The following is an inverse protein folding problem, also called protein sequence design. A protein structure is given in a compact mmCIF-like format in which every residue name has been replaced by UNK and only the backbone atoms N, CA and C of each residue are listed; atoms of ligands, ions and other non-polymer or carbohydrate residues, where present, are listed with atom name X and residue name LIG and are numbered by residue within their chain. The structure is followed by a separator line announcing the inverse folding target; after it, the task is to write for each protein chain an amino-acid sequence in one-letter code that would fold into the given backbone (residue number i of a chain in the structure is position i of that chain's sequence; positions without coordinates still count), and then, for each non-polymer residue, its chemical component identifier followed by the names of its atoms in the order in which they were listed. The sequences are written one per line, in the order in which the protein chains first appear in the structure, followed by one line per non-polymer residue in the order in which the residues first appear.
data_IF_319564782224
#
_entry.id   IF_319564782224
#
_cell.length_a   1.000
_cell.length_b   1.000
_cell.length_c   1.000
_cell.angle_alpha   90.00
_cell.angle_beta   90.00
_cell.angle_gamma   90.00
#
_symmetry.space_group_name_H-M   'P 1'
#
loop_
_entity.id
_entity.type
_entity.pdbx_description
1 polymer ?
#
# COMPACT_ATOMS: atom_id res chain seq x y z
N UNK A 1 -2.88 -14.68 12.05
CA UNK A 1 -3.46 -13.74 10.86
C UNK A 1 -4.34 -14.35 10.39
N UNK A 2 -4.49 -15.66 9.80
CA UNK A 2 -5.88 -16.02 9.42
C UNK A 2 -7.33 -15.79 9.95
N UNK A 3 -7.36 -16.23 11.38
CA UNK A 3 -8.24 -15.86 12.15
C UNK A 3 -9.06 -14.68 11.95
N UNK A 4 -7.89 -13.69 11.96
CA UNK A 4 -8.64 -12.31 12.03
C UNK A 4 -9.03 -12.20 10.61
N UNK A 5 -8.10 -12.59 9.34
CA UNK A 5 -8.62 -12.05 8.28
C UNK A 5 -10.22 -12.74 7.95
N UNK A 6 -10.30 -13.70 8.54
CA UNK A 6 -12.00 -14.88 8.51
C UNK A 6 -12.60 -13.84 9.30
N UNK A 7 -12.53 -13.61 10.74
CA UNK A 7 -13.77 -12.07 11.78
C UNK A 7 -13.55 -11.23 10.44
N UNK A 8 -12.65 -10.20 10.26
CA UNK A 8 -13.22 -9.11 9.50
C UNK A 8 -13.49 -9.24 8.30
N UNK A 9 -13.66 -10.16 7.13
CA UNK A 9 -15.04 -10.58 6.43
C UNK A 9 -16.26 -11.12 7.02
N UNK A 10 -16.56 -11.83 8.07
CA UNK A 10 -17.76 -12.08 8.40
C UNK A 10 -18.43 -10.77 9.37
N UNK A 11 -17.44 -9.74 10.28
CA UNK A 11 -17.70 -8.51 10.85
C UNK A 11 -18.10 -7.93 9.82
N UNK A 12 -17.40 -7.57 8.07
CA UNK A 12 -18.05 -6.76 7.03
C UNK A 12 -19.51 -7.20 6.62
N UNK A 13 -19.82 -8.45 6.95
CA UNK A 13 -21.10 -8.87 5.82
C UNK A 13 -22.00 -8.98 7.57
N UNK A 14 -22.00 -8.96 8.39
CA UNK A 14 -22.49 -8.30 9.46
C UNK A 14 -23.97 -7.29 9.16
N UNK A 15 -25.11 -7.63 9.38
CA UNK A 15 -25.99 -6.94 9.75
C UNK A 15 -27.07 -7.09 10.74
N UNK A 16 -27.98 -5.73 11.22
CA UNK A 16 -29.46 -6.35 12.38
C UNK A 16 -30.17 -7.66 11.93
N UNK A 17 -30.07 -7.81 10.66
CA UNK A 17 -30.87 -9.18 10.77
C UNK A 17 -30.06 -10.52 10.59
N UNK A 18 -28.88 -10.35 10.69
CA UNK A 18 -28.00 -11.81 10.63
C UNK A 18 -26.97 -11.17 11.33
N UNK A 19 -26.40 -11.20 12.59
CA UNK A 19 -25.06 -10.40 13.28
C UNK A 19 -24.42 -11.56 13.07
N UNK A 20 -22.81 -11.31 12.68
CA UNK A 20 -21.69 -12.41 12.15
C UNK A 20 -20.56 -12.02 12.67
N UNK A 21 -20.78 -11.41 13.86
CA UNK A 21 -19.42 -11.25 14.92
C UNK A 21 -19.20 -12.22 15.90
N UNK A 22 -19.26 -13.76 15.67
CA UNK A 22 -18.99 -14.79 15.67
C UNK A 22 -17.75 -15.25 16.20
N UNK A 23 -16.95 -14.35 14.99
CA UNK A 23 -15.21 -14.90 14.62
C UNK A 23 -14.55 -13.28 15.39
N UNK A 24 -14.76 -12.43 15.22
CA UNK A 24 -14.43 -11.57 16.18
C UNK A 24 -13.87 -11.46 17.70
N UNK A 25 -12.90 -10.97 17.80
CA UNK A 25 -11.93 -11.25 19.60
C UNK A 25 -12.89 -10.95 20.16
N UNK A 26 -13.09 -11.63 21.07
CA UNK A 26 -13.87 -11.24 22.75
C UNK A 26 -13.30 -10.54 23.43
N UNK A 27 -14.15 -10.04 24.60
CA UNK A 27 -13.90 -9.18 25.52
C UNK A 27 -13.87 -7.49 24.90
N UNK A 28 -13.87 -6.62 26.19
CA UNK A 28 -13.84 -5.34 26.56
C UNK A 28 -12.62 -4.64 25.20
N UNK A 29 -11.60 -5.38 24.91
CA UNK A 29 -10.39 -4.62 24.09
C UNK A 29 -10.63 -5.24 22.29
N UNK A 30 -11.38 -5.55 22.29
CA UNK A 30 -12.08 -6.09 21.03
C UNK A 30 -12.68 -5.03 19.95
N UNK A 31 -11.80 -5.27 18.97
CA UNK A 31 -12.39 -4.06 18.19
C UNK A 31 -13.68 -4.34 17.46
N UNK A 32 -14.42 -5.35 17.85
CA UNK A 32 -15.45 -5.63 16.97
C UNK A 32 -16.49 -4.76 18.14
N UNK A 33 -17.54 -3.81 18.29
CA UNK A 33 -18.42 -3.24 18.79
C UNK A 33 -19.41 -4.18 19.60
N UNK A 34 -19.50 -5.07 18.76
CA UNK A 34 -20.54 -5.75 19.38
C UNK A 34 -19.99 -6.69 20.53
N UNK A 35 -18.76 -7.48 20.10
CA UNK A 35 -18.11 -7.89 21.59
C UNK A 35 -17.97 -7.26 22.26
N UNK A 36 -17.84 -5.85 22.59
CA UNK A 36 -17.40 -5.07 23.47
C UNK A 36 -18.21 -5.05 24.55
N UNK A 37 -19.81 -4.83 23.57
CA UNK A 37 -21.43 -4.19 24.13
C UNK A 37 -21.49 -5.56 25.34
N UNK A 38 -21.35 -6.71 24.55
CA UNK A 38 -21.42 -8.27 24.96
C UNK A 38 -20.65 -8.52 26.27
N UNK A 39 -19.37 -8.12 26.69
CA UNK A 39 -18.77 -8.44 27.37
C UNK A 39 -18.74 -7.19 28.69
N UNK A 40 -19.28 -5.72 28.32
CA UNK A 40 -20.05 -5.18 29.14
C UNK A 40 -21.62 -4.91 29.77
N UNK A 41 -22.37 -6.28 29.03
CA UNK A 41 -23.84 -6.38 29.55
C UNK A 41 -24.13 -5.43 28.57
N UNK A 42 -24.17 -4.75 27.64
CA UNK A 42 -24.82 -3.87 27.37
C UNK A 42 -25.61 -4.12 25.64
N UNK A 43 -26.52 -4.02 25.07
CA UNK A 43 -27.54 -4.30 24.39
C UNK A 43 -26.77 -3.07 22.78
N UNK A 44 -26.36 -4.55 22.25
CA UNK A 44 -26.19 -3.34 20.91
C UNK A 44 -27.22 -3.51 19.43
N UNK A 45 -27.11 -2.04 18.91
CA UNK A 45 -27.81 -2.24 17.75
C UNK A 45 -27.14 -2.14 16.70
N UNK A 46 -27.46 -3.04 15.68
CA UNK A 46 -26.17 -3.06 14.38
C UNK A 46 -27.30 -1.76 13.67
N UNK A 47 -26.35 -1.16 13.07
CA UNK A 47 -27.26 -0.22 12.37
C UNK A 47 -27.19 -0.18 10.72
N UNK A 48 -26.04 -1.18 10.48
CA UNK A 48 -26.01 -1.85 9.00
C UNK A 48 -27.24 -3.07 8.63
N UNK A 49 -27.17 -2.97 7.73
CA UNK A 49 -28.39 -4.04 6.90
C UNK A 49 -27.57 -4.64 6.21
N UNK A 50 -26.13 -5.56 6.63
CA UNK A 50 -25.37 -6.53 6.05
C UNK A 50 -25.52 -6.85 4.79
N UNK A 51 -24.57 -7.58 4.19
CA UNK A 51 -24.40 -7.76 2.60
C UNK A 51 -25.45 -8.71 2.13
N UNK A 52 -25.95 -8.85 1.38
CA UNK A 52 -26.30 -9.79 0.62
C UNK A 52 -25.86 -11.23 0.44
N UNK A 53 -26.72 -12.32 0.43
CA UNK A 53 -26.18 -13.67 0.35
C UNK A 53 -25.13 -14.29 -1.13
N UNK A 54 -25.89 -12.95 -1.77
CA UNK A 54 -25.37 -13.56 -3.33
C UNK A 54 -23.80 -12.68 -3.19
N UNK A 55 -23.92 -11.93 -2.98
CA UNK A 55 -22.61 -10.81 -2.64
C UNK A 55 -21.68 -12.06 -1.88
N UNK A 56 -21.95 -12.11 -0.33
CA UNK A 56 -21.17 -12.54 0.59
C UNK A 56 -20.37 -13.94 -0.14
N UNK A 57 -21.22 -14.89 -1.20
CA UNK A 57 -20.97 -15.88 -1.58
C UNK A 57 -19.84 -15.64 -2.79
N UNK A 58 -20.05 -14.61 -3.18
CA UNK A 58 -19.00 -14.29 -4.40
C UNK A 58 -17.68 -13.70 -4.04
N UNK A 59 -17.51 -13.08 -2.09
CA UNK A 59 -16.29 -12.33 -2.41
C UNK A 59 -15.94 -13.67 -1.13
N UNK A 60 -16.60 -14.62 -0.73
CA UNK A 60 -15.78 -15.37 0.21
C UNK A 60 -14.64 -16.09 0.04
N UNK A 61 -14.46 -16.86 -1.43
CA UNK A 61 -13.77 -17.40 -1.83
C UNK A 61 -12.21 -16.36 -2.14
N UNK A 62 -12.30 -15.39 -2.30
CA UNK A 62 -11.10 -14.43 -2.11
C UNK A 62 -10.80 -13.90 -1.19
N UNK A 63 -11.94 -14.18 -0.20
CA UNK A 63 -11.26 -13.92 1.41
C UNK A 63 -10.87 -15.11 2.10
N UNK A 64 -10.93 -16.43 1.87
CA UNK A 64 -10.45 -17.57 2.10
C UNK A 64 -9.22 -17.94 1.39
N UNK A 65 -8.83 -17.26 -0.19
CA UNK A 65 -7.53 -17.59 -0.85
C UNK A 65 -6.51 -16.17 0.10
N UNK A 66 -7.07 -15.20 0.36
CA UNK A 66 -6.17 -14.38 1.35
C UNK A 66 -5.87 -15.09 3.02
N UNK A 67 -6.76 -16.18 2.73
CA UNK A 67 -6.17 -16.97 4.25
C UNK A 67 -4.95 -17.90 4.30
N UNK A 68 -4.50 -18.22 2.95
CA UNK A 68 -3.22 -18.79 2.76
C UNK A 68 -2.08 -19.13 3.09
N UNK A 69 -1.49 -19.47 3.68
CA UNK A 69 -0.62 -19.49 5.06
C UNK A 69 1.04 -19.58 4.02
N UNK A 70 1.15 -18.83 3.03
CA UNK A 70 2.03 -18.94 2.35
C UNK A 70 1.97 -17.34 1.83
N UNK A 71 1.10 -17.16 1.38
CA UNK A 71 0.70 -15.77 1.24
C UNK A 71 0.65 -14.87 2.94
N UNK A 72 0.37 -15.34 4.08
CA UNK A 72 0.42 -14.00 5.55
C UNK A 72 1.48 -14.97 5.65
N UNK A 73 2.64 -15.61 5.63
CA UNK A 73 3.52 -15.82 6.02
C UNK A 73 4.81 -14.52 5.13
N UNK A 74 4.26 -14.13 4.21
CA UNK A 74 4.68 -12.68 3.54
C UNK A 74 4.72 -11.43 4.41
N UNK A 75 3.22 -11.74 5.31
CA UNK A 75 2.79 -10.69 5.26
C UNK A 75 3.74 -10.45 6.59
N UNK A 76 4.42 -11.77 7.73
CA UNK A 76 5.11 -11.84 9.31
C UNK A 76 6.20 -10.78 8.90
N UNK A 77 6.95 -10.74 8.32
CA UNK A 77 8.05 -9.95 8.04
C UNK A 77 8.09 -8.65 8.24
N UNK A 78 6.40 -7.68 8.13
CA UNK A 78 6.10 -6.51 8.18
C UNK A 78 6.58 -5.49 6.78
N UNK A 79 7.04 -6.16 6.37
CA UNK A 79 7.23 -5.52 4.45
C UNK A 79 5.97 -4.81 4.48
N UNK A 80 5.73 -3.06 4.29
CA UNK A 80 4.81 -2.76 3.72
C UNK A 80 4.77 -2.76 2.04
N UNK A 81 3.73 -2.66 1.91
CA UNK A 81 3.27 -2.45 0.36
C UNK A 81 4.55 -1.18 -0.42
N UNK A 82 4.32 -0.56 0.78
CA UNK A 82 5.55 0.89 0.33
C UNK A 82 7.27 0.16 -0.32
N UNK A 83 7.22 -0.72 -0.10
CA UNK A 83 8.77 -1.30 -0.48
C UNK A 83 8.61 -1.62 -2.57
N UNK A 84 7.59 -1.98 -2.53
CA UNK A 84 7.01 -2.73 -4.05
C UNK A 84 7.07 -1.00 -4.47
N UNK A 85 6.06 -0.04 -4.14
CA UNK A 85 5.40 1.59 -4.42
C UNK A 85 7.02 2.14 -4.61
N UNK A 86 7.71 1.91 -3.77
CA UNK A 86 9.05 2.36 -4.02
C UNK A 86 9.84 2.18 -5.08
N UNK A 87 10.03 0.97 -5.34
CA UNK A 87 10.69 0.41 -6.35
C UNK A 87 10.13 0.47 -7.66
N UNK A 88 9.08 0.39 -7.74
CA UNK A 88 7.84 1.08 -8.88
C UNK A 88 8.36 2.04 -9.00
N UNK A 89 8.46 3.36 -8.28
CA UNK A 89 8.79 4.72 -8.20
C UNK A 89 10.40 4.72 -8.76
N UNK A 90 11.50 4.13 -8.07
CA UNK A 90 12.21 4.13 -8.92
C UNK A 90 12.60 3.26 -10.50
N UNK A 91 11.89 2.78 -11.29
CA UNK A 91 11.78 2.21 -11.87
C UNK A 91 10.81 2.99 -12.84
N UNK A 92 9.98 3.56 -12.79
CA UNK A 92 9.08 4.60 -13.51
C UNK A 92 10.09 6.06 -13.39
N UNK A 93 10.98 6.24 -12.74
CA UNK A 93 12.21 7.43 -12.77
C UNK A 93 12.85 6.99 -13.80
N UNK A 94 13.42 5.52 -14.08
CA UNK A 94 14.56 5.50 -15.05
C UNK A 94 13.39 4.66 -16.80
N UNK A 95 12.05 5.03 -16.63
CA UNK A 95 11.29 4.37 -17.60
C UNK A 95 10.00 5.19 -17.43
N UNK A 96 9.79 6.25 -17.73
CA UNK A 96 8.80 6.94 -17.95
C UNK A 96 7.35 6.19 -18.19
N UNK A 97 6.35 5.83 -17.25
CA UNK A 97 4.63 5.09 -17.32
C UNK A 97 3.83 5.97 -18.62
N UNK A 98 4.29 7.24 -18.92
CA UNK A 98 3.55 7.70 -19.80
C UNK A 98 4.07 7.93 -20.98
N UNK A 99 5.68 6.68 -21.41
CA UNK A 99 6.19 6.67 -22.54
C UNK A 99 6.35 5.75 -23.14
N UNK A 100 5.82 4.92 -24.12
CA UNK A 100 6.06 3.95 -24.97
C UNK A 100 7.37 3.44 -25.21
N UNK A 101 7.92 2.69 -24.56
CA UNK A 101 8.93 2.18 -24.92
C UNK A 101 8.85 1.15 -25.51
N UNK A 102 10.54 0.60 -26.16
CA UNK A 102 10.47 -1.09 -26.60
C UNK A 102 10.88 -1.98 -25.54
N UNK A 103 10.34 -3.40 -25.51
CA UNK A 103 10.43 -4.17 -24.34
C UNK A 103 11.87 -4.85 -23.81
N UNK A 104 13.05 -4.31 -25.16
CA UNK A 104 14.45 -4.42 -25.03
C UNK A 104 15.16 -3.17 -23.42
N UNK A 105 14.69 -1.45 -23.71
CA UNK A 105 14.64 -0.59 -23.19
C UNK A 105 13.82 -0.73 -21.66
N UNK A 106 12.64 -1.13 -21.65
CA UNK A 106 11.98 -1.67 -20.23
C UNK A 106 12.68 -2.36 -19.95
N UNK A 107 13.19 -3.05 -19.93
CA UNK A 107 14.02 -4.69 -19.51
C UNK A 107 15.35 -3.91 -18.76
N UNK A 108 15.92 -3.15 -19.72
CA UNK A 108 17.24 -2.33 -19.41
C UNK A 108 17.06 -1.30 -18.09
N UNK A 109 15.70 -0.89 -18.08
CA UNK A 109 15.91 0.12 -17.20
C UNK A 109 15.22 -0.51 -15.63
N UNK A 110 14.58 -1.67 -16.67
CA UNK A 110 14.34 -2.61 -14.95
C UNK A 110 15.56 -3.12 -14.28
N UNK A 111 16.64 -3.39 -14.73
CA UNK A 111 17.98 -3.80 -14.24
C UNK A 111 18.49 -2.80 -13.76
N UNK A 112 18.54 -1.33 -14.37
CA UNK A 112 19.14 -0.34 -13.81
C UNK A 112 18.27 -0.10 -12.13
N UNK A 113 16.87 0.08 -12.30
CA UNK A 113 16.04 -0.09 -11.23
C UNK A 113 16.15 -0.60 -10.16
N UNK A 114 16.73 -2.23 -10.47
CA UNK A 114 16.81 -3.60 -9.16
C UNK A 114 18.16 -2.57 -8.55
N UNK A 115 19.38 -2.28 -9.52
CA UNK A 115 20.84 -2.21 -8.88
C UNK A 115 20.72 -0.82 -8.28
N UNK A 116 19.76 0.26 -8.53
CA UNK A 116 19.72 1.99 -7.89
C UNK A 116 19.09 1.32 -6.90
N UNK A 117 17.70 1.05 -6.77
CA UNK A 117 17.27 0.30 -5.47
C UNK A 117 17.79 -0.46 -4.32
N UNK A 118 18.47 -1.56 -4.78
CA UNK A 118 19.32 -2.47 -3.91
C UNK A 118 20.39 -1.61 -3.64
N UNK A 119 20.98 -1.16 -4.53
CA UNK A 119 22.99 -0.81 -3.97
C UNK A 119 22.85 0.89 -4.21
N UNK A 120 22.08 1.48 -4.34
CA UNK A 120 22.36 2.66 -4.65
C UNK A 120 23.28 2.94 -6.43
N UNK A 121 23.22 4.53 -6.46
CA UNK A 121 23.74 5.08 -7.43
C UNK A 121 25.56 4.32 -7.48
N UNK A 122 25.89 4.13 -6.36
CA UNK A 122 27.08 3.39 -6.75
C UNK A 122 27.23 1.70 -7.34
N UNK A 123 25.60 1.30 -6.76
CA UNK A 123 25.70 0.07 -7.50
C UNK A 123 25.92 0.04 -9.13
N UNK A 124 26.10 1.08 -9.59
CA UNK A 124 26.20 1.33 -11.57
C UNK A 124 27.22 1.34 -11.62
N UNK A 125 28.47 1.32 -10.82
CA UNK A 125 30.09 1.54 -10.85
C UNK A 125 30.36 0.15 -11.80
N UNK A 126 29.85 -0.97 -10.96
CA UNK A 126 30.30 -1.97 -11.47
C UNK A 126 29.56 -2.47 -12.96
N UNK A 127 28.85 -1.49 -13.58
CA UNK A 127 28.13 -2.17 -14.59
C UNK A 127 29.01 -1.44 -15.59
N UNK A 128 29.40 0.15 -15.43
CA UNK A 128 30.28 0.57 -15.84
C UNK A 128 31.91 0.10 -16.07
N UNK A 129 32.00 -0.48 -15.29
CA UNK A 129 33.55 -1.16 -15.07
C UNK A 129 33.44 -2.35 -16.25
N UNK A 130 32.50 -3.04 -16.17
CA UNK A 130 31.97 -4.41 -16.92
C UNK A 130 31.32 -3.88 -18.39
N UNK A 131 31.42 -3.05 -18.95
CA UNK A 131 31.06 -2.22 -19.85
C UNK A 131 32.54 -1.65 -20.64
N UNK A 132 33.59 -1.87 -19.75
CA UNK A 132 35.09 -1.06 -20.00
C UNK A 132 35.17 0.45 -19.86
N UNK A 133 34.12 0.90 -19.31
CA UNK A 133 34.06 2.28 -18.75
C UNK A 133 35.05 3.02 -17.97
N UNK A 134 36.13 3.73 -18.15
CA UNK A 134 36.77 4.56 -16.95
C UNK A 134 36.17 5.15 -16.04
N UNK A 135 35.59 5.05 -14.89
CA UNK A 135 35.09 5.42 -13.90
C UNK A 135 36.09 7.38 -13.74
N UNK A 136 35.83 8.00 -13.76
CA UNK A 136 36.04 9.49 -13.25
C UNK A 136 35.84 9.53 -11.81
N UNK A 137 36.50 10.17 -11.06
CA UNK A 137 36.68 10.90 -9.72
C UNK A 137 35.37 11.59 -9.47
N UNK A 138 35.00 12.34 -10.41
CA UNK A 138 33.28 13.18 -10.78
C UNK A 138 31.96 12.30 -10.24
N UNK A 139 32.57 11.09 -11.65
CA UNK A 139 31.11 9.94 -11.24
C UNK A 139 31.02 9.67 -9.86
N UNK A 140 32.23 9.34 -9.23
CA UNK A 140 32.32 8.70 -8.10
C UNK A 140 31.64 9.77 -6.95
N UNK A 141 32.20 11.09 -6.78
CA UNK A 141 31.89 11.81 -6.22
C UNK A 141 30.03 12.20 -6.57
N UNK A 142 29.52 12.40 -7.25
CA UNK A 142 28.11 12.65 -8.13
C UNK A 142 27.30 11.11 -7.53
N UNK A 143 27.65 10.08 -7.59
CA UNK A 143 26.78 8.76 -7.41
C UNK A 143 26.95 8.82 -5.83
N UNK A 144 28.02 9.06 -5.19
CA UNK A 144 27.81 9.07 -3.76
C UNK A 144 27.41 10.52 -3.08
N UNK A 145 27.26 11.47 -3.77
CA UNK A 145 26.28 12.27 -3.22
C UNK A 145 24.68 12.06 -3.33
N UNK A 146 24.25 12.00 -4.37
CA UNK A 146 23.32 11.59 -4.77
C UNK A 146 22.74 10.25 -3.76
N UNK A 147 23.68 8.97 -3.87
CA UNK A 147 23.12 7.88 -2.56
C UNK A 147 22.58 8.69 -1.28
N UNK A 148 24.16 9.93 -0.77
CA UNK A 148 23.89 10.60 0.61
C UNK A 148 22.47 11.03 0.98
N UNK A 149 22.17 12.07 -0.04
CA UNK A 149 20.85 12.58 -0.10
C UNK A 149 19.70 11.71 0.07
N UNK A 150 19.61 10.58 -0.92
CA UNK A 150 18.72 9.55 -0.71
C UNK A 150 18.34 8.66 0.54
N UNK A 151 19.54 8.72 1.29
CA UNK A 151 19.46 8.15 2.59
C UNK A 151 19.05 9.28 3.60
N UNK A 152 19.39 10.27 3.29
CA UNK A 152 19.04 11.49 4.39
C UNK A 152 17.02 11.68 4.41
N UNK A 153 16.93 11.98 3.21
CA UNK A 153 15.61 11.66 2.92
C UNK A 153 14.46 10.77 3.25
N UNK A 154 14.87 9.74 3.63
CA UNK A 154 14.59 8.24 3.99
C UNK A 154 14.66 8.57 5.54
N UNK A 155 15.72 8.47 5.50
CA UNK A 155 15.90 8.91 7.73
C UNK A 155 14.76 9.90 8.07
N UNK A 156 14.65 11.26 7.01
CA UNK A 156 13.84 12.59 7.13
C UNK A 156 12.28 11.72 7.82
N UNK A 157 11.87 11.24 5.92
CA UNK A 157 10.53 10.67 5.78
C UNK A 157 10.20 9.90 6.87
N UNK A 158 11.25 8.95 7.60
CA UNK A 158 10.69 7.97 8.32
C UNK A 158 10.33 8.19 10.27
N UNK A 159 10.59 9.94 10.30
CA UNK A 159 10.61 10.62 11.74
C UNK A 159 9.16 10.69 12.21
N UNK A 160 8.43 10.19 12.66
CA UNK A 160 7.23 10.41 13.47
C UNK A 160 6.51 11.99 13.01
N UNK A 161 6.96 12.86 13.07
CA UNK A 161 6.66 14.19 13.00
C UNK A 161 6.18 14.74 11.33
N UNK A 162 7.14 13.87 10.37
CA UNK A 162 7.15 14.18 9.57
C UNK A 162 5.65 13.23 8.84
N UNK A 163 5.76 12.21 9.51
CA UNK A 163 4.59 11.00 9.13
C UNK A 163 3.26 11.65 9.65
N UNK A 164 3.22 12.37 10.55
CA UNK A 164 1.84 13.43 10.75
C UNK A 164 1.90 14.21 10.41
N UNK A 165 2.75 15.28 10.11
CA UNK A 165 2.22 16.12 9.16
C UNK A 165 2.44 15.66 7.46
N UNK A 166 2.49 14.78 6.82
CA UNK A 166 2.19 14.40 5.66
C UNK A 166 1.01 13.81 5.99
N UNK A 167 0.02 13.23 7.41
CA UNK A 167 -1.02 12.72 7.44
C UNK A 167 -1.94 13.79 7.21
N UNK A 168 -1.84 15.08 7.69
CA UNK A 168 -2.62 16.56 8.27
C UNK A 168 -2.45 17.33 6.74
N UNK A 169 -1.21 17.19 5.87
CA UNK A 169 -1.84 18.01 4.27
C UNK A 169 -2.56 17.03 3.50
N UNK A 170 -2.49 15.88 3.68
CA UNK A 170 -3.09 14.90 2.55
C UNK A 170 -4.91 14.67 3.12
N UNK A 171 -5.07 15.05 4.39
CA UNK A 171 -6.63 15.44 4.68
C UNK A 171 -6.52 16.74 4.61
N UNK A 172 -5.93 17.56 4.07
CA UNK A 172 -6.41 19.43 3.68
C UNK A 172 -6.23 19.40 2.53
N UNK A 173 -5.55 18.16 1.57
CA UNK A 173 -5.87 17.82 0.01
C UNK A 173 -7.37 17.00 -0.29
N UNK A 174 -7.39 16.58 0.31
CA UNK A 174 -8.70 15.35 0.04
C UNK A 174 -9.91 16.27 0.28
N UNK A 175 -9.95 17.16 1.29
CA UNK A 175 -10.84 18.23 1.59
C UNK A 175 -11.45 19.39 0.86
N UNK A 176 -10.19 19.52 0.03
CA UNK A 176 -10.35 21.09 -0.86
C UNK A 176 -10.41 19.71 -2.15
N UNK A 177 -9.75 18.80 -2.81
CA UNK A 177 -11.00 18.11 -3.42
C UNK A 177 -12.13 17.86 -3.96
N UNK A 178 -12.60 16.67 -2.56
CA UNK A 178 -14.14 16.56 -2.55
C UNK A 178 -14.56 18.46 -2.31
N UNK A 179 -14.26 19.28 -1.84
CA UNK A 179 -15.15 20.27 -2.06
C UNK A 179 -14.95 21.21 -3.59
N UNK A 180 -14.02 20.58 -4.10
CA UNK A 180 -14.05 20.94 -5.71
C UNK A 180 -15.50 20.69 -6.53
N UNK A 181 -15.29 18.58 -6.43
CA UNK A 181 -15.98 17.68 -7.21
C UNK A 181 -17.26 18.27 -6.59
N UNK A 182 -17.59 18.81 -5.55
CA UNK A 182 -19.09 19.30 -5.11
C UNK A 182 -19.85 20.26 -5.66
N UNK A 183 -18.40 21.26 -6.13
CA UNK A 183 -18.88 22.54 -6.96
C UNK A 183 -18.87 22.18 -8.51
N UNK A 184 -17.82 21.39 -8.84
CA UNK A 184 -18.15 20.74 -10.45
C UNK A 184 -19.40 20.07 -10.73
N UNK A 185 -20.20 19.14 -9.42
CA UNK A 185 -21.33 18.66 -9.82
C UNK A 185 -21.01 17.13 -10.83
N UNK A 186 -21.86 16.89 -11.36
CA UNK A 186 -21.82 15.75 -12.42
C UNK A 186 -20.56 16.04 -13.50
N UNK A 187 -19.62 14.91 -13.47
CA UNK A 187 -18.67 15.75 -14.51
C UNK A 187 -18.74 13.86 -15.36
N UNK A 188 -18.15 14.46 -16.23
CA UNK A 188 -17.55 13.00 -17.31
C UNK A 188 -17.01 11.09 -16.68
N UNK A 189 -17.21 10.59 -16.82
CA UNK A 189 -16.93 9.63 -16.32
C UNK A 189 -16.17 8.91 -17.65
N UNK A 190 -14.95 8.25 -17.37
CA UNK A 190 -14.34 7.36 -18.12
C UNK A 190 -15.53 5.82 -18.46
N UNK A 191 -16.01 5.59 -19.48
CA UNK A 191 -16.94 4.58 -19.93
C UNK A 191 -18.16 5.16 -19.85
N UNK A 192 -18.73 6.17 -19.62
CA UNK A 192 -20.09 6.60 -19.84
C UNK A 192 -20.45 7.35 -21.45
N UNK A 193 -20.84 6.59 -21.91
CA UNK A 193 -21.45 6.48 -23.12
C UNK A 193 -22.70 5.38 -23.19
#
# INVERSE_FOLDING_TARGET
MQRAVIAAFYHCCSGKSNPMHGQCPLGSESWCTYQRAQSAGKVFYDKNAGLPKSIINKIKPTYLQLCDQNLLRKCLLGKTQNANEAFNGCLWNVVPKEIFVELQTFSLGSYIAVITFNKGFKGLLSVLEALDIKIGSYTLRGYAAIDQTRIEDSKRHSLPSAKVTRKKIRAIKKRKVVNTEKHEGVTYKSGAF
#
